data_IF_146764917989
#
_entry.id   IF_146764917989
#
_cell.length_a   1.000
_cell.length_b   1.000
_cell.length_c   1.000
_cell.angle_alpha   90.00
_cell.angle_beta   90.00
_cell.angle_gamma   90.00
#
_symmetry.space_group_name_H-M   'P 1'
#
loop_
_entity.id
_entity.type
_entity.pdbx_description
1 polymer ?
#
# COMPACT_ATOMS: atom_id res chain seq x y z
N UNK A 1 31.76 6.03 -2.63
CA UNK A 1 30.80 5.84 -3.75
C UNK A 1 30.32 4.32 -4.74
N UNK A 2 31.95 4.45 -5.74
CA UNK A 2 32.16 3.48 -6.73
C UNK A 2 31.64 2.06 -6.62
N UNK A 3 32.72 1.93 -5.08
CA UNK A 3 32.50 0.37 -4.79
C UNK A 3 31.10 -0.04 -4.37
N UNK A 4 30.44 0.61 -3.46
CA UNK A 4 29.04 0.29 -3.22
C UNK A 4 28.28 -0.21 -4.30
N UNK A 5 28.53 1.07 -5.52
CA UNK A 5 27.79 0.80 -6.93
C UNK A 5 27.69 -0.29 -7.05
N UNK A 6 29.33 -0.95 -7.20
CA UNK A 6 29.44 -2.09 -7.94
C UNK A 6 28.51 -3.28 -7.51
N UNK A 7 27.76 -3.46 -6.61
CA UNK A 7 26.98 -4.64 -5.78
C UNK A 7 28.55 -5.33 -5.16
N UNK A 8 29.24 -4.82 -5.14
CA UNK A 8 30.71 -6.21 -4.55
C UNK A 8 30.28 -6.21 -3.20
N UNK A 9 29.80 -5.19 -2.23
CA UNK A 9 29.83 -5.15 -0.56
C UNK A 9 28.64 -5.54 -0.50
N UNK A 10 28.71 -6.33 1.02
CA UNK A 10 27.53 -6.32 1.86
C UNK A 10 27.95 -5.91 2.98
N UNK A 11 26.90 -6.42 4.27
CA UNK A 11 27.14 -5.57 5.50
C UNK A 11 28.42 -6.31 6.37
N UNK A 12 28.20 -7.41 6.25
CA UNK A 12 29.06 -8.66 7.01
C UNK A 12 30.18 -8.57 6.34
N UNK A 13 30.62 -7.81 5.29
CA UNK A 13 32.01 -7.25 4.94
C UNK A 13 32.72 -5.68 5.49
N UNK A 14 31.88 -5.01 5.47
CA UNK A 14 31.50 -3.49 6.11
C UNK A 14 30.57 -3.48 7.27
N UNK A 15 30.47 -3.88 8.21
CA UNK A 15 29.52 -3.16 9.08
C UNK A 15 29.86 -1.76 9.54
N UNK A 16 31.04 -1.32 10.22
CA UNK A 16 31.53 -0.01 10.42
C UNK A 16 30.82 0.68 9.14
N UNK A 17 30.77 0.76 7.67
CA UNK A 17 30.57 1.42 7.06
C UNK A 17 29.10 1.85 7.37
N UNK A 18 27.77 1.34 7.32
CA UNK A 18 26.51 2.07 8.15
C UNK A 18 26.93 2.19 9.70
N UNK A 19 27.41 1.85 10.08
CA UNK A 19 27.55 2.63 11.62
C UNK A 19 28.09 3.63 11.30
N UNK A 20 29.11 4.20 10.65
CA UNK A 20 29.56 5.33 10.79
C UNK A 20 28.82 6.53 9.46
N UNK A 21 28.19 5.57 8.87
CA UNK A 21 27.08 6.19 8.12
C UNK A 21 25.64 7.15 9.16
N UNK A 22 25.73 6.16 9.84
CA UNK A 22 24.35 5.98 11.22
C UNK A 22 24.73 7.37 11.93
N UNK A 23 25.84 7.59 12.57
CA UNK A 23 26.86 8.63 13.43
C UNK A 23 26.58 10.00 12.59
N UNK A 24 27.33 9.67 11.57
CA UNK A 24 26.85 11.00 10.34
C UNK A 24 25.69 11.80 9.96
N UNK A 25 25.03 10.84 10.00
CA UNK A 25 23.65 10.93 9.54
C UNK A 25 23.39 11.23 8.06
N UNK A 26 24.58 10.34 7.35
CA UNK A 26 24.67 10.62 5.68
C UNK A 26 23.84 9.65 5.19
N UNK A 27 22.39 10.36 4.52
CA UNK A 27 21.13 9.67 4.18
C UNK A 27 21.63 9.13 3.01
N UNK A 28 22.63 10.06 2.37
CA UNK A 28 22.94 9.19 0.94
C UNK A 28 23.54 7.62 0.83
N UNK A 29 24.43 7.69 1.59
CA UNK A 29 25.56 6.61 2.08
C UNK A 29 24.18 5.81 2.71
N UNK A 30 23.78 5.88 3.41
CA UNK A 30 22.27 5.04 4.20
C UNK A 30 21.40 4.26 3.28
N UNK A 31 21.46 4.99 2.04
CA UNK A 31 19.88 5.16 0.73
C UNK A 31 20.75 4.01 -0.11
N UNK A 32 21.85 4.28 -0.07
CA UNK A 32 22.78 3.54 -1.09
C UNK A 32 23.33 2.61 -0.35
N UNK A 33 23.45 1.70 0.62
CA UNK A 33 23.47 0.78 1.09
C UNK A 33 22.19 -0.32 1.47
N UNK A 34 21.16 0.80 1.76
CA UNK A 34 19.72 -0.05 1.93
C UNK A 34 19.20 -0.90 0.57
N UNK A 35 20.06 -0.22 -0.97
CA UNK A 35 19.74 -0.85 -1.87
C UNK A 35 20.46 -2.15 -2.21
N UNK A 36 21.78 -1.78 -1.98
CA UNK A 36 22.73 -2.85 -2.72
C UNK A 36 23.07 -3.36 -1.05
N UNK A 37 23.60 -4.37 0.11
CA UNK A 37 23.71 -5.08 0.50
C UNK A 37 22.75 -5.55 0.81
N UNK A 38 22.34 -7.28 0.53
CA UNK A 38 21.63 -8.09 0.50
C UNK A 38 21.58 -8.50 2.29
N UNK A 39 22.27 -8.20 2.96
CA UNK A 39 22.16 -8.53 4.28
C UNK A 39 22.31 -8.26 5.50
N UNK A 40 21.52 -6.69 5.61
CA UNK A 40 21.67 -5.89 6.57
C UNK A 40 20.61 -6.10 7.76
N UNK A 41 21.02 -6.28 9.11
CA UNK A 41 20.67 -6.46 9.80
C UNK A 41 19.46 -5.90 10.31
N UNK A 42 18.19 -5.96 10.66
CA UNK A 42 16.92 -5.71 11.32
C UNK A 42 17.31 -4.27 11.82
N UNK A 43 18.05 -4.87 13.16
CA UNK A 43 18.51 -3.61 14.03
C UNK A 43 19.30 -2.12 12.99
N UNK A 44 19.73 -2.37 11.91
CA UNK A 44 20.69 -1.65 11.66
C UNK A 44 19.06 -1.25 10.44
N UNK A 45 18.34 -1.67 10.28
CA UNK A 45 17.30 -1.26 9.07
C UNK A 45 16.35 -0.19 9.93
N UNK A 46 16.25 -0.66 10.99
CA UNK A 46 15.45 -0.09 12.28
C UNK A 46 15.97 1.49 12.70
N UNK A 47 17.13 1.44 12.80
CA UNK A 47 18.08 2.55 12.81
C UNK A 47 18.18 3.37 11.72
N UNK A 48 18.48 3.15 10.48
CA UNK A 48 17.82 3.68 9.04
C UNK A 48 16.27 4.73 9.15
N UNK A 49 15.30 3.85 9.58
CA UNK A 49 13.96 4.30 9.98
C UNK A 49 14.06 5.22 10.35
N UNK A 50 14.72 5.62 11.91
CA UNK A 50 14.76 6.39 12.97
C UNK A 50 15.24 7.64 12.46
N UNK A 51 16.46 7.74 11.70
CA UNK A 51 17.17 8.52 11.08
C UNK A 51 16.28 9.31 10.20
N UNK A 52 15.65 8.44 9.00
CA UNK A 52 15.46 9.39 8.03
C UNK A 52 13.67 9.79 8.18
N UNK A 53 13.32 9.64 9.20
CA UNK A 53 11.59 9.82 10.15
C UNK A 53 12.59 11.72 11.07
N UNK A 54 13.91 10.97 11.69
CA UNK A 54 13.97 12.12 12.42
C UNK A 54 14.62 13.11 11.82
N UNK A 55 15.13 13.10 10.50
CA UNK A 55 16.09 14.33 9.74
C UNK A 55 15.16 15.36 9.01
N UNK A 56 15.38 16.73 9.40
CA UNK A 56 14.83 17.84 9.02
C UNK A 56 14.15 17.83 7.23
N UNK A 57 12.98 18.61 6.99
CA UNK A 57 13.18 19.23 5.45
C UNK A 57 13.95 19.79 5.14
N UNK A 58 14.72 20.68 5.79
CA UNK A 58 15.69 21.53 5.17
C UNK A 58 16.87 21.41 4.49
N UNK A 59 17.38 19.94 5.91
CA UNK A 59 18.57 19.62 5.92
C UNK A 59 18.53 18.10 4.18
N UNK A 60 17.31 17.47 4.10
CA UNK A 60 17.22 16.76 3.38
C UNK A 60 17.33 17.49 1.81
N UNK A 61 16.18 18.68 2.03
CA UNK A 61 16.74 19.55 0.60
C UNK A 61 18.25 19.94 -0.23
N UNK A 62 19.19 19.85 0.74
CA UNK A 62 20.44 20.04 0.25
C UNK A 62 21.10 18.68 -0.49
N UNK A 63 20.79 17.51 0.45
CA UNK A 63 21.31 16.38 0.14
C UNK A 63 20.20 15.65 -1.11
N UNK A 64 22.06 14.94 -1.69
CA UNK A 64 21.68 14.08 -3.12
C UNK A 64 21.00 12.90 -2.70
N UNK A 65 19.57 12.61 -3.04
CA UNK A 65 19.08 11.48 -2.23
C UNK A 65 18.52 11.03 -3.64
N UNK A 66 18.56 9.70 -4.07
CA UNK A 66 18.15 8.64 -5.54
C UNK A 66 16.45 8.86 -5.19
N UNK A 67 15.90 9.74 -6.54
CA UNK A 67 14.16 10.01 -6.51
C UNK A 67 13.63 8.51 -7.73
N UNK A 68 14.46 7.82 -7.75
CA UNK A 68 14.18 6.67 -8.73
C UNK A 68 12.83 6.45 -8.55
N UNK A 69 12.92 5.56 -6.97
CA UNK A 69 11.65 4.81 -6.13
C UNK A 69 10.24 6.00 -5.86
N UNK A 70 10.37 7.57 -6.28
CA UNK A 70 8.99 8.93 -5.96
C UNK A 70 8.92 8.74 -7.57
N UNK A 71 7.18 8.96 -7.89
CA UNK A 71 7.12 9.37 -9.11
C UNK A 71 7.19 11.01 -8.88
N UNK A 72 7.65 11.80 -9.58
CA UNK A 72 7.48 13.11 -9.59
C UNK A 72 5.79 13.42 -9.91
N UNK A 73 5.14 13.45 -9.61
CA UNK A 73 3.71 13.94 -9.92
C UNK A 73 3.79 15.41 -9.91
N UNK A 74 4.33 15.95 -10.67
CA UNK A 74 3.74 17.38 -11.43
C UNK A 74 2.55 17.21 -11.80
N UNK A 75 1.49 18.42 -10.97
CA UNK A 75 0.30 18.03 -11.41
C UNK A 75 0.38 19.22 -12.54
N UNK A 76 0.30 18.39 -13.80
CA UNK A 76 0.56 19.15 -14.94
C UNK A 76 -0.28 18.29 -15.78
N UNK A 77 -1.62 19.27 -15.78
CA UNK A 77 -3.03 19.53 -16.62
C UNK A 77 -2.64 18.96 -17.94
N UNK A 78 -3.17 17.50 -17.97
CA UNK A 78 -2.88 16.93 -19.69
C UNK A 78 -4.52 16.76 -19.79
N UNK A 79 -5.47 17.80 -20.13
CA UNK A 79 -6.59 17.98 -20.60
C UNK A 79 -6.65 17.38 -21.97
N UNK A 80 -7.03 15.66 -21.83
CA UNK A 80 -6.91 15.46 -22.94
C UNK A 80 -8.55 14.95 -22.76
N UNK A 81 -9.02 15.59 -23.36
CA UNK A 81 -10.58 15.25 -24.04
C UNK A 81 -11.02 13.85 -24.36
N UNK A 82 -11.19 12.68 -23.38
CA UNK A 82 -11.67 11.32 -24.02
C UNK A 82 -12.98 11.37 -24.10
N UNK A 83 -13.61 11.57 -25.23
CA UNK A 83 -14.90 11.25 -25.85
C UNK A 83 -15.61 10.36 -24.94
N UNK A 84 -16.92 10.86 -24.14
CA UNK A 84 -17.75 9.66 -23.71
C UNK A 84 -18.54 9.03 -24.31
N UNK A 85 -17.93 7.73 -24.44
CA UNK A 85 -19.22 7.27 -25.23
C UNK A 85 -19.95 6.18 -23.95
N UNK A 86 -20.99 7.06 -23.46
CA UNK A 86 -22.15 6.07 -22.63
C UNK A 86 -22.68 5.11 -23.06
N UNK A 87 -22.33 3.52 -23.36
CA UNK A 87 -22.98 2.35 -23.10
C UNK A 87 -23.16 2.42 -21.43
N UNK A 88 -24.20 2.24 -20.98
CA UNK A 88 -24.19 1.41 -19.75
C UNK A 88 -24.87 0.53 -19.73
N UNK A 89 -24.27 -0.63 -19.82
CA UNK A 89 -24.53 -1.76 -19.51
C UNK A 89 -24.92 -2.22 -18.04
N UNK A 90 -26.30 -2.03 -17.50
CA UNK A 90 -26.50 -2.32 -16.64
C UNK A 90 -26.29 -4.07 -16.22
N UNK A 91 -25.51 -4.18 -15.11
CA UNK A 91 -25.52 -5.24 -14.76
C UNK A 91 -26.71 -5.26 -13.38
N UNK A 92 -27.52 -6.11 -13.36
CA UNK A 92 -28.41 -6.15 -11.96
C UNK A 92 -28.00 -6.22 -10.41
N UNK A 93 -26.87 -5.57 -10.70
CA UNK A 93 -27.26 -5.03 -9.12
C UNK A 93 -28.08 -4.04 -8.24
N UNK A 94 -28.95 -4.11 -7.71
CA UNK A 94 -29.56 -3.57 -7.19
C UNK A 94 -29.26 -3.47 -5.32
N UNK A 95 -28.78 -2.64 -5.02
CA UNK A 95 -27.89 -2.58 -3.43
C UNK A 95 -28.65 -1.78 -2.53
N UNK A 96 -30.76 -2.65 -2.46
CA UNK A 96 -31.00 -2.55 -1.35
C UNK A 96 -31.76 -4.08 -0.86
N UNK A 97 -31.29 -4.57 0.06
CA UNK A 97 -31.78 -5.22 0.77
C UNK A 97 -30.74 -6.08 1.34
N UNK A 98 -30.33 -5.71 2.65
CA UNK A 98 -29.57 -5.98 3.99
C UNK A 98 -29.71 -5.26 5.18
N UNK A 99 -30.78 -5.07 5.75
CA UNK A 99 -30.80 -4.22 7.00
C UNK A 99 -29.74 -4.64 8.12
N UNK A 100 -29.03 -4.04 8.09
CA UNK A 100 -28.63 -3.33 9.38
C UNK A 100 -28.29 -2.19 9.91
N UNK A 101 -29.49 -1.93 10.83
CA UNK A 101 -29.80 -0.93 11.27
C UNK A 101 -29.42 -0.88 12.55
N UNK A 102 -28.39 -0.27 12.76
CA UNK A 102 -27.57 0.36 13.89
C UNK A 102 -26.24 1.38 13.88
N UNK A 103 -26.15 2.17 12.66
CA UNK A 103 -24.96 3.08 12.81
C UNK A 103 -25.33 4.29 12.09
N UNK A 104 -26.74 4.30 11.50
CA UNK A 104 -26.59 5.39 10.18
C UNK A 104 -27.56 6.75 10.99
N UNK A 105 -27.59 6.88 12.43
CA UNK A 105 -28.68 8.07 12.79
C UNK A 105 -27.86 9.23 13.52
N UNK A 106 -26.44 9.32 13.41
CA UNK A 106 -25.85 10.32 14.00
C UNK A 106 -24.97 10.61 12.50
N UNK A 107 -25.57 12.13 12.34
CA UNK A 107 -24.92 12.40 10.80
C UNK A 107 -25.99 12.87 10.04
N UNK A 108 -27.26 13.43 10.14
CA UNK A 108 -28.16 13.97 9.23
C UNK A 108 -28.49 15.17 9.39
N UNK A 109 -27.14 16.41 9.42
CA UNK A 109 -27.44 17.78 9.00
C UNK A 109 -26.71 18.01 7.38
N UNK A 110 -27.29 19.43 6.93
CA UNK A 110 -27.34 19.75 5.28
C UNK A 110 -25.97 20.36 5.16
N UNK A 111 -25.38 20.35 3.97
CA UNK A 111 -24.45 20.27 3.42
C UNK A 111 -23.59 21.99 3.33
N UNK A 112 -22.40 22.01 3.94
CA UNK A 112 -21.72 23.63 3.78
C UNK A 112 -20.62 22.94 3.81
N UNK A 113 -19.95 22.92 2.68
CA UNK A 113 -18.30 23.28 2.72
C UNK A 113 -17.43 22.56 3.30
N UNK A 114 -16.90 21.58 2.94
CA UNK A 114 -15.61 21.09 3.13
C UNK A 114 -14.98 20.50 2.23
N UNK A 115 -14.02 21.16 1.63
CA UNK A 115 -12.91 21.40 0.64
C UNK A 115 -12.17 19.55 0.29
N UNK A 116 -12.80 19.08 -0.46
CA UNK A 116 -12.45 17.72 -1.02
C UNK A 116 -10.45 18.13 -0.70
N UNK A 117 -10.27 17.51 0.11
CA UNK A 117 -8.44 17.22 0.53
C UNK A 117 -7.69 16.35 -0.53
N UNK A 118 -7.69 17.14 -1.70
CA UNK A 118 -6.42 16.25 -2.58
C UNK A 118 -5.73 16.10 -1.64
N UNK A 119 -5.20 14.72 -1.47
CA UNK A 119 -4.67 14.16 -0.53
C UNK A 119 -3.02 14.30 -1.06
N UNK A 120 -2.52 15.23 -0.73
CA UNK A 120 -0.86 15.54 -0.34
C UNK A 120 -0.12 14.41 0.14
N UNK A 121 0.61 14.47 -0.44
CA UNK A 121 1.87 13.47 0.39
C UNK A 121 2.06 14.04 1.86
N UNK A 122 1.80 13.46 2.42
CA UNK A 122 2.70 13.45 3.80
C UNK A 122 3.87 14.22 4.02
N UNK A 123 4.46 13.40 3.79
CA UNK A 123 6.50 13.63 3.52
C UNK A 123 6.69 14.36 1.94
N UNK A 124 8.12 15.17 2.49
CA UNK A 124 8.97 15.54 1.56
C UNK A 124 9.09 14.35 0.18
N UNK A 125 9.17 14.50 -1.01
CA UNK A 125 9.67 13.28 -1.83
C UNK A 125 10.75 12.69 -1.67
N UNK A 126 11.79 13.93 -1.33
CA UNK A 126 13.32 12.95 -0.61
C UNK A 126 12.96 11.96 0.42
N UNK A 127 12.22 12.20 1.54
CA UNK A 127 11.89 11.53 2.74
C UNK A 127 11.49 10.27 2.00
N UNK A 128 10.55 10.50 1.30
CA UNK A 128 9.30 9.27 0.34
C UNK A 128 10.62 8.60 0.14
N UNK A 129 11.38 8.96 -1.00
CA UNK A 129 12.37 7.55 -1.72
C UNK A 129 13.45 7.12 -0.37
N UNK A 130 13.67 7.70 0.76
CA UNK A 130 14.38 7.55 1.54
C UNK A 130 13.55 6.05 2.35
N UNK A 131 12.26 6.39 2.50
CA UNK A 131 11.49 5.15 3.38
C UNK A 131 11.15 4.41 1.88
N UNK A 132 10.73 4.42 0.85
CA UNK A 132 10.65 3.70 -0.21
C UNK A 132 11.84 2.47 -0.43
N UNK A 133 13.17 3.02 0.13
CA UNK A 133 14.47 2.33 0.51
C UNK A 133 13.90 0.92 1.30
N UNK A 134 13.82 1.67 2.72
CA UNK A 134 13.47 1.02 3.96
C UNK A 134 12.21 -0.12 3.45
N UNK A 135 11.74 0.16 2.41
CA UNK A 135 10.00 -0.49 2.75
C UNK A 135 10.00 -2.31 1.66
N UNK A 136 11.46 -1.46 0.99
CA UNK A 136 12.10 -2.58 -0.28
C UNK A 136 13.51 -3.37 0.67
N UNK A 137 13.97 -3.08 1.74
CA UNK A 137 15.16 -3.96 2.44
C UNK A 137 14.22 -5.18 2.40
N UNK A 138 15.11 -6.21 2.90
CA UNK A 138 14.74 -7.40 3.19
C UNK A 138 14.83 -7.55 4.63
N UNK A 139 13.84 -8.43 5.31
CA UNK A 139 13.28 -8.53 6.42
C UNK A 139 12.79 -9.30 6.72
N UNK A 140 13.16 -10.41 8.18
CA UNK A 140 12.55 -11.28 8.96
C UNK A 140 11.67 -10.49 9.89
N UNK A 141 10.44 -10.57 10.39
CA UNK A 141 9.40 -10.25 11.35
C UNK A 141 9.70 -10.79 12.68
N UNK A 142 10.19 -11.53 13.12
CA UNK A 142 10.75 -12.12 14.31
C UNK A 142 11.93 -10.90 15.02
N UNK A 143 13.11 -10.97 14.40
CA UNK A 143 13.89 -10.03 14.24
C UNK A 143 13.39 -8.14 14.19
N UNK A 144 12.84 -7.99 13.22
CA UNK A 144 12.42 -6.29 13.20
C UNK A 144 11.58 -6.43 13.93
N UNK A 145 10.42 -6.50 14.94
CA UNK A 145 9.59 -6.26 15.72
C UNK A 145 10.02 -5.69 17.20
N UNK A 146 10.86 -6.22 17.70
CA UNK A 146 11.43 -6.06 18.88
C UNK A 146 12.19 -4.56 18.61
N UNK A 147 12.37 -4.04 17.74
CA UNK A 147 13.25 -2.67 17.22
C UNK A 147 12.43 -1.94 16.88
N UNK A 148 11.25 -2.01 16.23
CA UNK A 148 10.24 -0.85 15.76
C UNK A 148 9.43 -0.78 16.92
N UNK A 149 9.12 -0.86 18.28
CA UNK A 149 9.02 -1.00 19.43
C UNK A 149 9.63 0.58 20.41
N UNK A 150 10.96 0.13 19.70
CA UNK A 150 11.57 1.79 20.31
C UNK A 150 11.85 2.66 18.89
N UNK A 151 10.71 2.87 18.24
CA UNK A 151 10.51 3.98 17.33
C UNK A 151 9.62 5.07 18.14
N UNK A 152 9.46 6.34 17.93
CA UNK A 152 8.79 7.23 18.38
C UNK A 152 7.08 7.68 18.18
N UNK A 153 6.82 7.56 19.04
CA UNK A 153 5.21 7.70 18.72
C UNK A 153 4.69 8.25 17.81
N UNK A 154 5.43 9.62 17.49
CA UNK A 154 5.21 10.68 16.64
C UNK A 154 5.19 10.10 15.11
N UNK A 155 6.72 9.62 15.07
CA UNK A 155 7.26 9.27 13.47
C UNK A 155 6.51 7.85 13.15
N UNK A 156 6.49 6.68 14.19
CA UNK A 156 5.19 5.79 13.87
C UNK A 156 4.27 7.06 13.11
N UNK A 157 3.57 7.23 13.94
CA UNK A 157 1.94 7.83 13.28
C UNK A 157 2.36 8.28 11.82
N UNK A 158 3.60 9.17 11.53
CA UNK A 158 3.81 9.70 10.42
C UNK A 158 4.67 8.74 9.19
N UNK A 159 4.92 7.66 9.67
CA UNK A 159 5.42 6.38 8.70
C UNK A 159 3.58 5.93 8.71
N UNK A 160 3.08 5.76 9.43
CA UNK A 160 1.57 5.26 9.30
C UNK A 160 0.78 5.50 8.28
N UNK A 161 0.59 7.07 8.33
CA UNK A 161 0.25 8.22 7.50
C UNK A 161 0.64 7.91 5.87
N UNK A 162 1.94 8.08 5.66
CA UNK A 162 2.75 7.67 4.60
C UNK A 162 2.47 6.32 4.36
N UNK A 163 2.44 5.21 4.60
CA UNK A 163 1.77 4.35 4.26
C UNK A 163 0.57 3.95 3.81
N UNK A 164 -0.38 4.56 4.62
CA UNK A 164 -2.04 4.95 3.82
C UNK A 164 -2.16 5.74 2.66
N UNK A 165 -1.23 6.40 2.25
CA UNK A 165 -0.73 7.50 1.35
C UNK A 165 -0.54 6.57 0.33
N UNK A 166 0.68 5.74 0.18
CA UNK A 166 1.06 4.52 -0.77
C UNK A 166 -0.14 3.62 -0.90
N UNK A 167 -0.38 3.50 0.03
CA UNK A 167 -1.32 2.17 -0.20
C UNK A 167 -2.59 2.83 -0.99
N UNK A 168 -3.44 3.65 -0.83
CA UNK A 168 -4.46 4.48 -1.63
C UNK A 168 -3.82 5.06 -3.12
N UNK A 169 -2.98 5.42 -3.17
CA UNK A 169 -2.04 5.61 -4.50
C UNK A 169 -2.10 4.03 -5.46
N UNK A 170 -1.93 3.25 -4.62
CA UNK A 170 -1.42 1.81 -4.99
C UNK A 170 -3.38 1.90 -5.61
N UNK A 171 -4.12 2.13 -4.75
CA UNK A 171 -5.44 1.27 -5.20
C UNK A 171 -6.37 1.86 -6.32
N UNK A 172 -5.83 3.02 -6.66
CA UNK A 172 -6.57 4.45 -7.27
C UNK A 172 -6.20 3.68 -8.68
N UNK A 173 -4.91 3.45 -9.03
CA UNK A 173 -4.13 2.89 -10.32
C UNK A 173 -5.05 0.93 -10.47
N UNK A 174 -5.82 0.83 -11.85
CA UNK A 174 -6.56 -0.49 -12.61
C UNK A 174 -4.94 -1.93 -12.43
N UNK A 175 -4.07 -1.45 -12.39
CA UNK A 175 -2.79 -2.08 -12.17
C UNK A 175 -2.43 -2.51 -11.04
N UNK A 176 -2.50 -1.57 -9.98
CA UNK A 176 -2.25 -1.78 -8.81
C UNK A 176 -0.78 -1.68 -8.01
N UNK A 177 -0.16 -1.22 -9.21
CA UNK A 177 1.27 -0.67 -8.74
C UNK A 177 1.40 1.01 -9.22
N UNK A 178 2.70 1.47 -7.88
CA UNK A 178 2.70 2.90 -8.45
C UNK A 178 3.67 3.19 -9.54
N UNK A 179 3.60 4.36 -10.21
CA UNK A 179 4.85 4.27 -10.76
C UNK A 179 6.05 4.75 -10.66
N UNK A 180 7.35 4.75 -11.21
CA UNK A 180 8.34 4.66 -10.97
C UNK A 180 9.51 3.32 -11.48
N UNK A 181 10.87 3.78 -11.02
CA UNK A 181 11.98 2.56 -11.61
C UNK A 181 11.51 1.41 -11.15
N UNK A 182 11.90 1.76 -9.55
CA UNK A 182 11.62 0.64 -8.23
C UNK A 182 10.46 1.28 -7.43
N UNK A 183 9.11 1.24 -7.49
CA UNK A 183 8.45 1.42 -5.99
C UNK A 183 8.21 0.13 -5.51
N UNK A 184 7.82 0.68 -4.22
CA UNK A 184 7.41 -0.97 -2.93
C UNK A 184 6.17 -1.16 -3.69
N UNK A 185 6.05 -2.83 -3.58
CA UNK A 185 4.65 -3.54 -3.94
C UNK A 185 3.64 -3.15 -2.55
N UNK A 186 2.45 -3.62 -3.39
CA UNK A 186 0.96 -3.75 -2.70
C UNK A 186 1.80 -4.32 -0.97
N UNK A 187 2.10 -5.34 -1.57
CA UNK A 187 1.97 -6.50 -0.37
C UNK A 187 3.35 -5.66 0.62
N UNK A 188 4.29 -5.48 -0.07
CA UNK A 188 5.25 -4.69 1.12
C UNK A 188 4.68 -3.56 1.72
N UNK A 189 4.07 -2.67 1.11
CA UNK A 189 3.01 -1.87 1.80
C UNK A 189 2.16 -2.28 2.84
N UNK A 190 1.57 -3.41 2.86
CA UNK A 190 0.46 -4.08 3.48
C UNK A 190 1.53 -4.80 4.66
N UNK A 191 2.30 -5.56 4.44
CA UNK A 191 2.90 -6.05 5.04
C UNK A 191 3.67 -5.14 6.59
N UNK A 192 4.57 -3.68 6.03
CA UNK A 192 4.52 -2.94 7.00
C UNK A 192 3.38 -2.35 7.83
N UNK A 193 2.19 -2.29 7.27
CA UNK A 193 1.26 -1.88 7.88
C UNK A 193 1.06 -2.62 9.05
N UNK A 194 1.25 -4.17 8.96
CA UNK A 194 0.63 -4.88 10.07
C UNK A 194 1.79 -5.06 10.92
N UNK A 195 2.71 -5.00 10.70
CA UNK A 195 4.16 -4.93 11.23
C UNK A 195 4.38 -3.74 12.47
N UNK A 196 3.80 -2.10 12.03
CA UNK A 196 4.31 -1.17 12.42
C UNK A 196 2.89 -1.09 13.49
N UNK A 197 1.72 -2.01 12.94
CA UNK A 197 0.32 -2.05 14.11
C UNK A 197 0.60 -3.47 15.34
N UNK A 198 1.25 -4.11 14.45
CA UNK A 198 1.54 -5.40 15.88
C UNK A 198 2.76 -5.15 16.94
N UNK A 199 3.42 -4.05 16.58
CA UNK A 199 4.98 -3.70 17.42
C UNK A 199 3.69 -2.74 18.18
N UNK A 200 3.55 -1.47 17.81
CA UNK A 200 2.85 -0.67 18.31
C UNK A 200 1.46 -0.19 19.08
N UNK A 201 0.23 -0.95 18.26
CA UNK A 201 -0.69 -0.81 18.78
C UNK A 201 -1.27 -0.17 20.16
N UNK A 202 -0.63 -0.14 21.32
CA UNK A 202 -1.41 -0.03 22.59
C UNK A 202 -0.74 1.66 22.42
N UNK A 203 0.31 2.06 21.85
CA UNK A 203 0.36 3.81 21.52
C UNK A 203 -0.34 4.48 20.48
N UNK A 204 -0.39 3.57 19.27
CA UNK A 204 -0.94 4.41 18.09
C UNK A 204 -2.58 4.04 18.59
N UNK A 205 -3.29 3.70 19.45
CA UNK A 205 -4.65 3.75 20.00
C UNK A 205 -5.09 4.58 20.67
N UNK A 206 -3.86 5.13 21.30
CA UNK A 206 -4.22 5.92 22.75
C UNK A 206 -3.55 7.67 21.77
N UNK A 207 -3.27 7.50 20.67
CA UNK A 207 -3.30 8.68 20.16
C UNK A 207 -4.30 9.58 18.85
N UNK A 208 -4.75 10.16 18.95
CA UNK A 208 -6.47 11.11 18.72
C UNK A 208 -6.48 11.21 17.25
N UNK A 209 -5.07 11.27 16.67
CA UNK A 209 -4.81 11.75 15.38
C UNK A 209 -4.52 10.32 14.54
N UNK A 210 -4.23 9.20 14.98
CA UNK A 210 -4.53 8.28 14.51
C UNK A 210 -5.39 6.71 14.38
N UNK A 211 -6.65 7.87 15.59
CA UNK A 211 -8.17 6.93 15.29
C UNK A 211 -8.51 6.93 14.09
N UNK A 212 -8.61 8.15 13.02
CA UNK A 212 -9.12 8.33 11.77
C UNK A 212 -8.51 7.40 11.11
N UNK A 213 -7.60 7.16 11.17
CA UNK A 213 -6.10 6.64 10.13
C UNK A 213 -6.57 4.87 10.39
N UNK A 214 -6.71 4.40 11.54
CA UNK A 214 -7.31 3.01 12.13
C UNK A 214 -9.00 3.09 11.77
N UNK A 215 -9.63 4.35 11.62
CA UNK A 215 -11.16 3.67 11.23
C UNK A 215 -11.04 3.74 9.79
N UNK A 216 -10.04 4.45 8.79
CA UNK A 216 -9.84 3.97 7.76
C UNK A 216 -9.59 3.07 7.06
N UNK A 217 -8.78 2.48 8.06
CA UNK A 217 -8.16 0.90 7.78
C UNK A 217 -9.12 -0.08 7.86
N UNK A 218 -9.48 0.07 9.17
CA UNK A 218 -10.50 -0.75 9.28
C UNK A 218 -11.28 -0.88 8.84
N UNK A 219 -12.51 0.17 7.94
CA UNK A 219 -13.23 0.24 6.83
C UNK A 219 -12.67 -0.41 5.61
N UNK A 220 -11.76 0.06 5.32
CA UNK A 220 -11.35 -0.55 4.31
C UNK A 220 -10.91 -2.25 4.20
N UNK A 221 -10.31 -2.73 5.07
CA UNK A 221 -10.42 -4.28 5.54
C UNK A 221 -11.79 -4.67 5.36
N UNK A 222 -13.06 -4.37 6.26
CA UNK A 222 -14.10 -5.27 6.05
C UNK A 222 -14.50 -4.83 4.72
N UNK A 223 -14.29 -3.71 3.69
CA UNK A 223 -14.73 -3.65 2.25
C UNK A 223 -14.15 -4.90 1.89
N UNK A 224 -13.41 -5.09 1.76
CA UNK A 224 -12.12 -6.13 1.21
C UNK A 224 -12.22 -7.75 1.51
N UNK A 225 -12.79 -7.65 2.90
CA UNK A 225 -13.62 -8.93 3.55
C UNK A 225 -14.96 -9.32 2.37
N UNK A 226 -15.52 -8.28 1.98
CA UNK A 226 -17.09 -8.42 1.53
C UNK A 226 -16.93 -8.77 -0.19
N UNK A 227 -15.97 -8.30 -0.61
CA UNK A 227 -15.22 -8.07 -1.60
C UNK A 227 -14.63 -9.68 -2.06
N UNK A 228 -14.30 -10.34 -1.16
CA UNK A 228 -13.71 -11.83 -1.28
C UNK A 228 -15.06 -12.99 -1.30
N UNK A 229 -15.83 -12.36 -0.24
CA UNK A 229 -16.78 -13.21 0.06
C UNK A 229 -17.40 -13.10 -0.87
N UNK A 230 -18.31 -12.03 -1.51
CA UNK A 230 -18.78 -12.30 -3.26
C UNK A 230 -18.46 -12.28 -4.09
N UNK A 231 -16.70 -12.85 -4.48
CA UNK A 231 -15.85 -13.27 -5.23
C UNK A 231 -15.93 -15.15 -5.09
N UNK A 232 -15.75 -14.93 -3.73
CA UNK A 232 -16.24 -16.69 -3.52
C UNK A 232 -17.51 -17.14 -3.98
N UNK A 233 -18.54 -16.43 -3.55
CA UNK A 233 -19.56 -16.89 -4.46
C UNK A 233 -19.76 -17.24 -5.65
N UNK A 234 -18.82 -16.18 -6.69
CA UNK A 234 -18.98 -16.27 -7.64
C UNK A 234 -18.55 -17.29 -8.57
N UNK A 235 -17.02 -18.16 -7.40
CA UNK A 235 -16.20 -19.26 -7.78
C UNK A 235 -17.02 -20.43 -7.83
N UNK A 236 -18.32 -20.48 -5.91
CA UNK A 236 -18.01 -21.72 -6.28
C UNK A 236 -19.53 -22.18 -7.40
N UNK A 237 -20.04 -20.42 -7.96
CA UNK A 237 -21.66 -20.93 -8.79
C UNK A 237 -21.03 -21.16 -10.46
N UNK A 238 -19.55 -20.24 -10.52
CA UNK A 238 -18.75 -21.14 -11.80
C UNK A 238 -18.74 -22.41 -11.42
N UNK A 239 -18.06 -22.66 -10.78
CA UNK A 239 -17.25 -24.93 -10.04
C UNK A 239 -18.93 -25.45 -10.70
N UNK A 240 -19.88 -25.12 -10.28
CA UNK A 240 -21.37 -25.50 -10.58
C UNK A 240 -21.69 -25.09 -12.00
N UNK A 241 -21.77 -24.69 -12.65
CA UNK A 241 -21.62 -24.35 -14.02
C UNK A 241 -20.53 -25.19 -14.79
N UNK A 242 -19.63 -25.39 -14.26
CA UNK A 242 -18.38 -25.97 -14.96
C UNK A 242 -18.99 -27.52 -14.95
N UNK A 243 -19.72 -27.93 -13.74
CA UNK A 243 -20.48 -29.60 -13.33
C UNK A 243 -21.02 -29.71 -14.34
N UNK A 244 -22.01 -28.86 -14.73
CA UNK A 244 -23.45 -28.75 -15.73
C UNK A 244 -23.06 -29.30 -16.79
N UNK A 245 -21.85 -28.33 -17.31
CA UNK A 245 -21.29 -28.44 -18.78
C UNK A 245 -20.72 -29.77 -19.16
N UNK A 246 -19.72 -30.36 -18.37
CA UNK A 246 -18.77 -31.47 -18.32
C UNK A 246 -20.29 -32.83 -18.23
N UNK A 247 -21.13 -32.59 -17.39
CA UNK A 247 -22.68 -33.34 -17.35
C UNK A 247 -23.40 -33.61 -18.66
N UNK A 248 -23.27 -32.13 -19.29
CA UNK A 248 -24.06 -32.17 -20.62
C UNK A 248 -23.51 -32.75 -21.59
N UNK A 249 -21.86 -32.57 -21.88
CA UNK A 249 -20.78 -33.23 -22.60
C UNK A 249 -20.89 -34.77 -22.62
N UNK A 250 -21.35 -35.22 -21.41
CA UNK A 250 -21.32 -36.36 -21.43
C UNK A 250 -23.05 -37.03 -21.87
N UNK A 251 -23.75 -36.69 -22.23
CA UNK A 251 -24.99 -36.94 -22.54
C UNK A 251 -24.76 -36.35 -23.92
N UNK A 252 -24.30 -37.13 -25.09
CA UNK A 252 -24.96 -37.17 -26.25
C UNK A 252 -26.48 -37.65 -26.28
N UNK A 253 -27.24 -36.62 -26.51
CA UNK A 253 -28.98 -36.70 -26.55
C UNK A 253 -29.47 -36.62 -27.93
N UNK A 254 -29.69 -37.55 -28.16
CA UNK A 254 -30.91 -37.40 -29.11
C UNK A 254 -32.51 -36.37 -29.00
N UNK A 255 -32.34 -35.33 -29.84
CA UNK A 255 -33.57 -34.69 -29.41
C UNK A 255 -34.57 -34.93 -30.14
N UNK A 256 -36.14 -35.11 -30.28
CA UNK A 256 -36.98 -35.29 -30.93
C UNK A 256 -37.80 -33.74 -30.95
N UNK A 257 -37.68 -33.17 -32.11
CA UNK A 257 -38.34 -32.08 -32.16
C UNK A 257 -39.87 -32.71 -33.06
N UNK A 258 -40.85 -32.13 -32.84
CA UNK A 258 -42.39 -32.57 -33.25
C UNK A 258 -42.57 -31.06 -34.12
N UNK A 259 -42.44 -31.33 -35.85
CA UNK A 259 -43.20 -30.25 -36.23
C UNK A 259 -44.24 -29.98 -36.88
N UNK A 260 -45.04 -29.37 -36.62
CA UNK A 260 -46.96 -29.18 -37.14
C UNK A 260 -46.61 -29.06 -38.49
N UNK A 261 -46.91 -29.82 -39.36
CA UNK A 261 -47.60 -29.61 -40.99
C UNK A 261 -48.59 -29.17 -40.85
N UNK A 262 -48.60 -27.73 -41.28
CA UNK A 262 -49.73 -27.18 -42.06
C UNK A 262 -50.89 -27.80 -42.87
#
# INVERSE_FOLDING_TARGET
MQLVQMHVLSYSLCPGLMEVALERTDVQMLQLCLQQFPDIPEAVTCACLKVFLSVGDSTLQETSVNMESVSEYSDAAHDEKMEAQTEILQNGFNPEEDSCDNCERALKEKPQATVEETASCPVIPKRAALLNAILRSAYSEAFLLPHLKDIPAQHITLFLQYLYFLYLKCSENATMTLPGVHPPTLNQIMDWICLLLDANFTVVVMIPEAKKLLLSLYKFVKSQICICSELNKIEVSFRELQKLNQEKNSRELYSIEVLELF
#
